data_IF_521524895816
#
_entry.id   IF_521524895816
#
_cell.length_a   1.000
_cell.length_b   1.000
_cell.length_c   1.000
_cell.angle_alpha   90.00
_cell.angle_beta   90.00
_cell.angle_gamma   90.00
#
_symmetry.space_group_name_H-M   'P 1'
#
loop_
_entity.id
_entity.type
_entity.pdbx_description
1 polymer ?
#
# COMPACT_ATOMS: atom_id res chain seq x y z
N UNK A 1 3.84 -14.40 35.82
CA UNK A 1 5.17 -13.53 35.02
C UNK A 1 4.39 -12.23 34.70
N UNK A 2 4.68 -10.90 35.52
CA UNK A 2 4.17 -9.80 35.13
C UNK A 2 4.68 -9.22 34.68
N UNK A 3 4.63 -8.66 33.31
CA UNK A 3 5.40 -7.56 32.37
C UNK A 3 4.26 -5.98 32.46
N UNK A 4 4.23 -5.47 33.28
CA UNK A 4 3.75 -4.51 33.93
C UNK A 4 4.24 -3.13 33.20
N UNK A 5 5.47 -3.24 32.54
CA UNK A 5 6.46 -2.43 32.05
C UNK A 5 6.83 -2.21 30.74
N UNK A 6 6.18 -2.12 29.94
CA UNK A 6 6.86 -2.13 28.38
C UNK A 6 6.80 -0.68 27.77
N UNK A 7 7.30 -0.13 28.20
CA UNK A 7 8.44 1.36 27.81
C UNK A 7 7.76 2.32 26.94
N UNK A 8 7.02 3.32 26.75
CA UNK A 8 6.35 4.31 25.79
C UNK A 8 6.94 4.75 25.06
N UNK A 9 8.54 4.49 24.75
CA UNK A 9 9.09 4.88 23.91
C UNK A 9 9.77 3.96 23.12
N UNK A 10 9.57 2.78 22.70
CA UNK A 10 10.06 1.99 21.67
C UNK A 10 9.38 2.38 20.38
N UNK A 11 10.25 3.38 19.56
CA UNK A 11 10.37 3.74 18.07
C UNK A 11 9.90 2.64 17.10
N UNK A 12 9.08 2.72 16.76
CA UNK A 12 8.55 2.29 15.89
C UNK A 12 9.43 2.71 14.68
N UNK A 13 9.76 1.80 13.95
CA UNK A 13 9.85 2.62 12.73
C UNK A 13 8.73 2.25 11.45
N UNK A 14 8.59 3.72 11.41
CA UNK A 14 7.13 4.27 11.08
C UNK A 14 7.63 3.78 9.34
N UNK A 15 7.32 2.86 8.60
CA UNK A 15 6.99 2.05 7.39
C UNK A 15 5.11 1.42 7.05
N UNK A 16 4.45 3.11 7.00
CA UNK A 16 3.17 1.99 6.85
C UNK A 16 3.11 1.53 5.57
N UNK A 17 3.07 0.20 5.56
CA UNK A 17 3.46 -0.98 4.24
C UNK A 17 2.01 -1.21 3.79
N UNK A 18 2.06 -0.87 2.27
CA UNK A 18 0.75 -1.41 1.57
C UNK A 18 0.99 -3.12 1.29
N UNK A 19 0.16 -3.94 1.54
CA UNK A 19 0.17 -5.49 1.20
C UNK A 19 0.50 -5.58 -0.44
N UNK A 20 2.14 -5.86 -0.18
CA UNK A 20 3.22 -5.43 -1.36
C UNK A 20 2.16 -5.10 -2.33
N UNK A 21 2.72 -3.91 -2.99
CA UNK A 21 2.07 -3.42 -3.91
C UNK A 21 2.98 -4.22 -5.41
N UNK A 22 3.71 -4.99 -5.02
CA UNK A 22 3.72 -6.18 -6.83
C UNK A 22 2.61 -5.95 -7.26
N UNK A 23 1.94 -5.24 -8.10
CA UNK A 23 1.25 -5.59 -8.79
C UNK A 23 1.37 -6.32 -10.22
N UNK A 24 1.62 -7.84 -9.58
CA UNK A 24 1.90 -8.92 -9.78
C UNK A 24 1.61 -9.20 -11.56
N UNK A 25 3.00 -9.29 -11.98
CA UNK A 25 3.16 -9.50 -13.50
C UNK A 25 1.83 -9.02 -14.28
N UNK A 26 1.69 -7.97 -14.54
CA UNK A 26 0.71 -7.40 -15.79
C UNK A 26 1.10 -8.49 -16.91
N UNK A 27 0.40 -9.40 -17.00
CA UNK A 27 1.51 -10.43 -18.42
C UNK A 27 1.64 -9.69 -19.79
N UNK A 28 0.09 -9.08 -19.68
CA UNK A 28 0.12 -8.53 -21.29
C UNK A 28 -0.68 -6.93 -20.85
N UNK A 29 0.04 -6.18 -21.24
CA UNK A 29 -0.83 -4.79 -21.32
C UNK A 29 -0.71 -4.20 -22.73
N UNK A 30 -2.05 -3.63 -23.37
CA UNK A 30 -2.04 -3.09 -24.62
C UNK A 30 -0.76 -2.30 -24.77
N UNK A 31 -0.27 -1.91 -25.98
CA UNK A 31 0.58 -1.34 -26.64
C UNK A 31 0.11 0.12 -26.64
N UNK A 32 0.47 1.40 -25.73
CA UNK A 32 0.38 2.70 -25.84
C UNK A 32 1.26 3.26 -26.73
N UNK A 33 -0.46 4.09 -27.45
CA UNK A 33 0.35 4.98 -28.62
C UNK A 33 1.61 6.14 -28.05
N UNK A 34 2.34 6.66 -28.91
CA UNK A 34 3.61 7.51 -28.72
C UNK A 34 3.38 8.51 -28.05
N UNK A 35 2.12 9.41 -27.29
CA UNK A 35 1.99 9.73 -26.09
C UNK A 35 1.09 9.30 -24.54
N UNK A 36 0.84 8.34 -24.84
CA UNK A 36 0.12 7.71 -23.74
C UNK A 36 1.51 6.56 -22.75
N UNK A 37 0.70 7.27 -21.41
CA UNK A 37 1.54 6.52 -20.02
C UNK A 37 0.44 5.79 -19.63
N UNK A 38 0.96 4.81 -19.08
CA UNK A 38 0.10 3.90 -18.03
C UNK A 38 0.28 4.74 -16.10
N UNK A 39 -0.99 5.31 -15.61
CA UNK A 39 -0.70 5.50 -14.47
C UNK A 39 -1.08 4.80 -13.54
N UNK A 40 -1.14 4.71 -12.32
CA UNK A 40 -1.55 4.06 -10.94
C UNK A 40 -2.49 4.89 -10.21
N UNK A 41 -3.23 4.57 -9.96
CA UNK A 41 -4.65 5.51 -9.17
C UNK A 41 -5.26 4.67 -8.04
N UNK A 42 -4.46 5.16 -6.79
CA UNK A 42 -5.07 4.93 -5.64
C UNK A 42 -6.50 5.55 -4.83
N UNK A 43 -7.39 4.42 -5.31
CA UNK A 43 -8.78 5.38 -4.89
C UNK A 43 -8.95 6.82 -5.67
N UNK A 44 -8.85 7.62 -4.84
CA UNK A 44 -9.22 8.87 -5.13
C UNK A 44 -7.78 9.96 -4.87
N UNK A 45 -7.07 9.22 -4.44
CA UNK A 45 -5.84 9.55 -4.70
C UNK A 45 -4.89 10.76 -6.09
N UNK A 46 -3.80 11.25 -5.74
CA UNK A 46 -2.91 11.43 -6.93
C UNK A 46 -2.81 10.36 -7.80
N UNK A 47 -2.41 10.28 -8.97
CA UNK A 47 -2.32 9.62 -9.87
C UNK A 47 -0.84 9.53 -9.91
N UNK A 48 -0.48 8.41 -10.23
CA UNK A 48 1.57 7.98 -9.81
C UNK A 48 1.74 7.51 -11.42
N UNK A 49 2.54 7.79 -11.87
CA UNK A 49 3.58 7.67 -12.97
C UNK A 49 3.64 6.04 -12.59
N UNK A 50 3.17 4.78 -13.93
CA UNK A 50 3.50 3.71 -13.72
C UNK A 50 4.49 3.26 -15.01
N UNK A 51 5.76 2.55 -13.96
CA UNK A 51 6.91 2.14 -15.12
C UNK A 51 6.79 0.73 -15.73
N UNK A 52 6.76 0.76 -16.95
CA UNK A 52 6.71 -0.26 -17.80
C UNK A 52 7.65 -1.27 -18.00
N UNK A 53 7.93 -2.38 -17.24
CA UNK A 53 9.00 -3.71 -17.54
C UNK A 53 8.20 -4.70 -18.33
N UNK A 54 9.30 -5.30 -18.40
CA UNK A 54 9.21 -6.68 -19.70
C UNK A 54 8.42 -7.40 -19.01
N UNK A 55 8.35 -7.76 -17.52
CA UNK A 55 7.53 -8.69 -17.16
C UNK A 55 6.11 -7.49 -16.35
N UNK A 56 5.67 -6.58 -16.58
CA UNK A 56 4.29 -6.20 -16.17
C UNK A 56 4.59 -4.67 -15.57
N UNK A 57 4.09 -3.73 -14.62
CA UNK A 57 3.89 -2.50 -14.32
C UNK A 57 4.64 -2.27 -12.79
N UNK A 58 5.47 -1.44 -12.62
CA UNK A 58 5.64 -1.12 -11.25
C UNK A 58 5.23 0.48 -10.96
N UNK A 59 4.48 0.46 -9.82
CA UNK A 59 3.91 1.74 -9.32
C UNK A 59 4.60 2.27 -7.69
N UNK A 60 5.03 3.28 -7.80
CA UNK A 60 5.60 3.80 -6.76
C UNK A 60 4.52 3.78 -5.85
N UNK A 61 4.77 3.19 -4.04
CA UNK A 61 3.61 3.98 -3.15
C UNK A 61 3.24 5.14 -3.51
N UNK A 62 1.80 5.77 -2.80
CA UNK A 62 1.41 6.67 -2.44
C UNK A 62 2.32 7.21 -1.08
N UNK A 63 2.78 9.25 -1.53
CA UNK A 63 2.99 10.12 -0.02
C UNK A 63 2.21 9.49 0.32
N UNK A 64 3.25 9.64 1.80
CA UNK A 64 2.65 9.70 3.27
C UNK A 64 0.74 10.23 3.09
N UNK A 65 1.05 11.62 2.83
CA UNK A 65 -0.04 12.65 3.22
C UNK A 65 -1.22 12.20 2.17
N UNK A 66 -1.34 11.25 1.77
CA UNK A 66 -1.80 10.56 0.77
C UNK A 66 -3.15 9.49 1.01
N UNK A 67 -2.18 8.76 1.58
CA UNK A 67 -2.58 7.76 2.79
C UNK A 67 -3.69 7.35 3.29
N UNK A 68 -4.59 6.60 3.15
CA UNK A 68 -6.00 6.47 3.68
C UNK A 68 -6.06 6.09 5.01
N UNK A 69 -7.12 7.40 5.94
CA UNK A 69 -6.80 7.03 7.46
C UNK A 69 -7.87 5.11 7.75
N UNK A 70 -6.87 4.69 8.59
CA UNK A 70 -7.61 3.56 9.22
C UNK A 70 -8.57 4.22 10.46
N UNK A 71 -9.80 3.32 10.31
CA UNK A 71 -11.59 3.49 11.41
C UNK A 71 -11.11 3.41 12.31
N UNK A 72 -11.61 3.71 13.36
CA UNK A 72 -11.72 2.94 15.10
C UNK A 72 -11.96 1.78 14.90
N UNK A 73 -11.19 0.56 15.29
CA UNK A 73 -11.41 -0.36 15.54
C UNK A 73 -11.14 -1.42 14.40
N UNK A 74 -10.74 -0.89 13.15
CA UNK A 74 -10.02 -1.57 11.96
C UNK A 74 -8.84 -1.82 11.96
N UNK A 75 -8.31 -2.95 11.49
CA UNK A 75 -7.40 -3.19 11.55
C UNK A 75 -6.25 -2.71 10.38
N UNK A 76 -7.18 -2.52 9.36
CA UNK A 76 -6.66 -2.34 8.03
C UNK A 76 -7.86 -1.43 7.41
N UNK A 77 -7.43 -0.84 6.16
CA UNK A 77 -8.17 -0.06 4.59
C UNK A 77 -8.09 -0.43 3.81
N UNK A 78 -9.21 -1.04 2.87
CA UNK A 78 -9.00 -1.23 1.74
C UNK A 78 -9.50 0.04 0.65
N UNK A 79 -8.14 0.16 -0.45
CA UNK A 79 -8.15 1.05 -1.28
C UNK A 79 -8.07 0.54 -2.82
N UNK A 80 -9.09 0.90 -3.68
CA UNK A 80 -8.86 0.23 -4.67
C UNK A 80 -7.37 1.10 -5.54
N UNK A 81 -6.72 0.12 -6.26
CA UNK A 81 -5.92 0.28 -7.02
C UNK A 81 -6.20 0.19 -8.17
N UNK A 82 -5.98 0.59 -9.41
CA UNK A 82 -6.30 1.11 -10.73
C UNK A 82 -5.35 1.30 -11.77
N UNK A 83 -4.70 0.59 -12.91
CA UNK A 83 -3.73 1.03 -13.81
C UNK A 83 -5.13 1.40 -14.80
N UNK A 84 -4.60 2.95 -15.11
CA UNK A 84 -5.10 4.07 -16.21
C UNK A 84 -4.27 4.27 -17.36
N UNK A 85 -4.83 4.23 -18.80
CA UNK A 85 -4.38 4.84 -19.82
C UNK A 85 -4.41 6.48 -19.38
N UNK A 86 -3.70 7.04 -19.51
CA UNK A 86 -3.52 8.85 -19.30
C UNK A 86 -4.47 9.34 -20.74
N UNK A 87 -4.41 8.65 -21.77
CA UNK A 87 -5.02 9.77 -23.27
C UNK A 87 -6.68 9.13 -22.84
N UNK A 88 -6.96 7.72 -22.94
CA UNK A 88 -8.08 7.21 -23.15
C UNK A 88 -8.90 7.35 -21.76
N UNK A 89 -7.95 8.07 -20.62
CA UNK A 89 -9.00 7.28 -19.27
C UNK A 89 -9.39 6.03 -18.60
N UNK A 90 -9.06 5.29 -19.11
CA UNK A 90 -9.86 3.90 -19.17
C UNK A 90 -8.89 2.82 -17.77
N UNK A 91 -9.03 2.08 -17.34
CA UNK A 91 -8.71 1.55 -16.27
C UNK A 91 -8.83 -0.27 -16.94
N UNK A 92 -7.42 -0.19 -16.54
CA UNK A 92 -7.10 -1.66 -17.22
C UNK A 92 -7.32 -2.83 -16.63
N UNK A 93 -6.47 -2.63 -15.18
CA UNK A 93 -6.72 -3.70 -14.14
C UNK A 93 -6.71 -2.57 -12.78
N UNK A 94 -7.69 -3.33 -11.91
CA UNK A 94 -8.07 -3.14 -11.02
C UNK A 94 -8.15 -4.03 -9.67
N UNK A 95 -7.38 -3.64 -8.30
CA UNK A 95 -7.44 -4.37 -7.34
C UNK A 95 -7.55 -3.66 -6.21
N UNK A 96 -8.06 -4.44 -4.81
CA UNK A 96 -8.01 -3.72 -4.11
C UNK A 96 -6.67 -3.93 -3.14
N UNK A 97 -6.04 -2.88 -2.50
CA UNK A 97 -5.00 -3.21 -1.69
C UNK A 97 -5.18 -2.75 -0.21
N UNK A 98 -4.96 -3.71 1.11
CA UNK A 98 -5.18 -3.30 2.14
C UNK A 98 -3.90 -2.37 2.33
N UNK A 99 -4.30 -1.40 3.38
CA UNK A 99 -3.48 -0.27 4.35
C UNK A 99 -3.97 -0.63 5.62
N UNK A 100 -2.22 -1.10 6.20
CA UNK A 100 -2.73 -0.92 7.68
C UNK A 100 -1.07 -0.36 7.85
N UNK A 101 -1.61 -0.14 9.56
CA UNK A 101 -0.24 0.94 10.26
C UNK A 101 0.16 -0.18 11.30
N UNK A 102 1.37 -0.64 11.46
CA UNK A 102 2.25 -1.04 12.63
C UNK A 102 2.08 -0.45 14.14
N UNK A 103 1.87 0.91 14.03
CA UNK A 103 2.33 1.85 14.90
C UNK A 103 0.56 1.60 15.75
N UNK A 104 -0.18 1.31 15.37
CA UNK A 104 -1.23 1.24 15.99
C UNK A 104 -0.93 0.26 16.95
N UNK A 105 -0.74 -0.93 17.04
CA UNK A 105 -0.30 -1.74 17.45
C UNK A 105 0.23 -1.46 19.28
N UNK A 106 -0.28 -1.79 19.85
CA UNK A 106 0.56 -1.26 21.80
C UNK A 106 1.12 -2.25 22.31
N UNK A 107 1.50 -3.29 21.80
CA UNK A 107 2.22 -4.31 22.52
C UNK A 107 2.73 -5.04 21.53
N UNK A 108 4.06 -5.86 21.89
CA UNK A 108 4.46 -7.05 21.29
C UNK A 108 3.37 -8.02 20.97
N UNK A 109 2.94 -8.47 22.25
CA UNK A 109 1.66 -10.11 21.50
C UNK A 109 0.56 -9.32 20.50
N UNK A 110 0.38 -8.18 20.67
CA UNK A 110 -0.77 -7.53 19.01
C UNK A 110 0.36 -7.25 18.09
N UNK A 111 1.38 -7.12 17.85
CA UNK A 111 2.72 -6.94 16.77
C UNK A 111 2.93 -8.67 16.31
N UNK A 112 2.90 -9.67 17.38
CA UNK A 112 3.01 -10.49 16.85
C UNK A 112 2.15 -11.64 16.30
N UNK A 113 0.39 -11.46 16.49
CA UNK A 113 -0.57 -11.72 16.38
C UNK A 113 -1.06 -11.16 14.84
N UNK A 114 0.00 -10.03 14.53
CA UNK A 114 -0.94 -9.65 13.68
C UNK A 114 -1.03 -10.13 12.27
N UNK A 115 -1.94 -9.73 11.32
CA UNK A 115 -1.92 -10.58 10.43
C UNK A 115 -0.78 -9.65 9.08
N UNK A 116 -0.48 -8.81 9.80
CA UNK A 116 0.57 -8.45 9.05
C UNK A 116 1.93 -8.01 9.12
N UNK A 117 3.00 -7.83 8.33
CA UNK A 117 4.13 -8.11 8.52
C UNK A 117 4.83 -6.95 9.35
N UNK A 118 4.66 -7.03 10.31
CA UNK A 118 4.85 -5.34 11.60
C UNK A 118 5.82 -6.21 12.67
N UNK A 119 7.19 -5.46 12.45
CA UNK A 119 7.99 -5.65 13.55
C UNK A 119 8.31 -5.28 15.15
N UNK A 120 8.21 -5.43 15.94
CA UNK A 120 8.03 -4.76 17.50
C UNK A 120 9.88 -5.15 17.89
N UNK A 121 10.46 -3.49 18.29
CA UNK A 121 11.72 -2.78 18.32
C UNK A 121 11.57 -3.18 20.03
N UNK A 122 12.22 -3.33 20.36
CA UNK A 122 12.74 -3.46 21.85
C UNK A 122 14.12 -2.73 21.83
#
# INVERSE_FOLDING_TARGET
MNESDLNPKSGFKSQNWVSDPKLGCVKTLPELPHNAQYRCVFGNATRIHANVMKEGLLCTSSPVNERPTIGDGLDHVLVPLSVRNSETNKDFVSRSLAFYDCTRKDSCRMCLVSNWGCHWCI
#
